data_IF_683017770547
#
_entry.id   IF_683017770547
#
_cell.length_a   1.000
_cell.length_b   1.000
_cell.length_c   1.000
_cell.angle_alpha   90.00
_cell.angle_beta   90.00
_cell.angle_gamma   90.00
#
_symmetry.space_group_name_H-M   'P 1'
#
loop_
_entity.id
_entity.type
_entity.pdbx_description
1 polymer ?
#
# COMPACT_ATOMS: atom_id res chain seq x y z
N UNK A 1 10.51 -6.46 -9.66
CA UNK A 1 9.15 -6.28 -8.89
C UNK A 1 9.37 -4.56 -8.39
N UNK A 2 8.29 -3.53 -8.76
CA UNK A 2 8.60 -2.25 -8.33
C UNK A 2 7.88 -2.07 -6.82
N UNK A 3 8.86 -1.31 -6.19
CA UNK A 3 7.77 -1.08 -4.85
C UNK A 3 8.51 0.67 -4.19
N UNK A 4 8.16 1.01 -3.03
CA UNK A 4 8.33 2.68 -3.19
C UNK A 4 9.24 2.37 -1.58
N UNK A 5 10.40 2.82 -1.41
CA UNK A 5 10.99 3.13 0.07
C UNK A 5 9.72 4.00 0.56
N UNK A 6 10.33 4.19 2.15
CA UNK A 6 10.13 4.83 2.73
C UNK A 6 9.83 6.18 3.01
N UNK A 7 10.66 6.45 2.34
CA UNK A 7 11.00 8.29 1.86
C UNK A 7 10.47 8.58 0.86
N UNK A 8 10.08 7.33 -0.20
CA UNK A 8 9.45 7.55 -1.16
C UNK A 8 7.87 8.06 -1.21
N UNK A 9 7.46 7.03 -0.01
CA UNK A 9 6.26 6.85 0.55
C UNK A 9 5.64 8.41 1.11
N UNK A 10 6.57 9.20 1.53
CA UNK A 10 5.98 10.29 2.39
C UNK A 10 6.35 11.06 1.62
N UNK A 11 7.27 11.05 0.06
CA UNK A 11 7.09 12.22 -0.68
C UNK A 11 5.69 12.12 -1.46
N UNK A 12 5.35 10.96 -2.00
CA UNK A 12 4.41 11.01 -2.46
C UNK A 12 2.95 11.00 -1.48
N UNK A 13 3.07 10.73 -0.82
CA UNK A 13 1.76 11.06 0.31
C UNK A 13 1.97 12.36 0.65
N UNK A 14 2.49 12.80 0.62
CA UNK A 14 3.10 14.53 0.75
C UNK A 14 2.46 15.08 -0.26
N UNK A 15 2.22 14.95 -1.40
CA UNK A 15 2.05 15.74 -2.48
C UNK A 15 0.52 15.18 -2.48
N UNK A 16 0.15 14.13 -2.24
CA UNK A 16 -1.08 13.53 -2.40
C UNK A 16 -2.06 14.43 -1.68
N UNK A 17 -1.52 14.87 0.34
CA UNK A 17 -2.30 15.08 0.83
C UNK A 17 -2.64 16.90 0.53
N UNK A 18 -1.70 17.55 0.11
CA UNK A 18 -1.51 18.88 -0.24
C UNK A 18 -2.38 19.27 -1.42
N UNK A 19 -2.57 17.76 -2.43
CA UNK A 19 -3.49 17.87 -3.67
C UNK A 19 -5.04 18.22 -3.60
N UNK A 20 -4.81 16.69 -2.47
CA UNK A 20 -6.46 16.42 -2.58
C UNK A 20 -6.29 15.21 -1.35
N UNK A 21 -7.06 15.68 -0.10
CA UNK A 21 -7.21 14.89 1.01
C UNK A 21 -7.92 13.72 0.67
N UNK A 22 -8.81 13.67 -0.11
CA UNK A 22 -9.68 12.49 -0.50
C UNK A 22 -8.77 11.56 -1.13
N UNK A 23 -8.25 12.22 -2.26
CA UNK A 23 -6.93 11.22 -2.68
C UNK A 23 -6.43 10.61 -2.05
N UNK A 24 -5.09 11.61 -1.21
CA UNK A 24 -4.60 11.23 -0.50
C UNK A 24 -5.43 9.67 0.44
N UNK A 25 -6.44 9.95 1.14
CA UNK A 25 -6.89 9.02 1.96
C UNK A 25 -7.46 7.44 0.86
N UNK A 26 -7.52 7.57 0.12
CA UNK A 26 -7.74 6.75 -1.56
C UNK A 26 -6.44 6.01 -1.41
N UNK A 27 -5.39 6.69 -1.57
CA UNK A 27 -4.03 5.80 -1.60
C UNK A 27 -3.76 5.26 0.20
N UNK A 28 -4.16 5.77 0.95
CA UNK A 28 -2.96 5.33 2.02
C UNK A 28 -3.95 4.40 2.30
N UNK A 29 -5.33 3.92 2.31
CA UNK A 29 -5.86 2.88 2.25
C UNK A 29 -5.92 2.07 2.17
N UNK A 30 -5.47 2.22 0.17
CA UNK A 30 -4.69 1.33 -0.16
C UNK A 30 -3.42 0.56 -0.11
N UNK A 31 -2.41 1.46 0.31
CA UNK A 31 -1.45 1.15 0.95
C UNK A 31 -1.28 0.29 2.13
N UNK A 32 -1.80 0.54 3.05
CA UNK A 32 -2.12 0.18 4.44
C UNK A 32 -2.65 -1.49 4.85
N UNK A 33 -3.73 -1.15 3.94
CA UNK A 33 -4.66 -2.53 3.81
C UNK A 33 -4.03 -3.52 2.67
N UNK A 34 -3.02 -3.28 2.01
CA UNK A 34 -2.75 -3.85 0.54
C UNK A 34 -3.34 -4.07 -0.59
N UNK A 35 -4.77 -2.98 -0.90
CA UNK A 35 -5.54 -2.86 -1.76
C UNK A 35 -5.41 -3.01 -3.68
N UNK A 36 -5.79 -4.13 -3.97
CA UNK A 36 -6.28 -3.94 -5.04
C UNK A 36 -6.89 -2.04 -5.43
N UNK A 37 -6.78 -2.06 -6.69
CA UNK A 37 -7.17 -0.07 -7.10
C UNK A 37 -8.85 -0.57 -7.03
N UNK A 38 -8.99 -2.00 -7.67
CA UNK A 38 -10.87 -2.02 -7.65
C UNK A 38 -11.19 -2.47 -6.29
N UNK A 39 -10.40 -3.00 -5.32
CA UNK A 39 -10.53 -3.09 -4.02
C UNK A 39 -11.22 -2.17 -3.41
N UNK A 40 -10.19 -1.61 -3.35
CA UNK A 40 -10.73 0.16 -2.84
C UNK A 40 -11.42 1.15 -3.20
N UNK A 41 -11.88 0.72 -4.73
CA UNK A 41 -13.06 1.72 -4.89
C UNK A 41 -14.31 0.97 -5.10
N UNK A 42 -14.13 -0.10 -4.27
CA UNK A 42 -15.37 -0.62 -4.19
C UNK A 42 -16.16 -0.58 -2.39
N UNK A 43 -15.28 -0.44 -1.49
CA UNK A 43 -15.21 0.22 0.16
C UNK A 43 -16.27 0.94 -0.42
N UNK A 44 -17.49 0.86 0.55
CA UNK A 44 -18.64 1.35 1.05
C UNK A 44 -18.66 1.72 2.48
N UNK A 45 -19.16 3.16 3.21
CA UNK A 45 -19.20 3.13 4.49
C UNK A 45 -19.68 2.49 5.21
N UNK A 46 -20.25 1.28 5.13
CA UNK A 46 -20.55 0.39 6.00
C UNK A 46 -19.47 -1.26 6.19
N UNK A 47 -18.44 -0.82 5.38
CA UNK A 47 -17.46 -1.93 5.46
C UNK A 47 -16.42 -1.28 6.42
N UNK A 48 -16.68 0.34 7.05
CA UNK A 48 -15.89 0.74 7.96
C UNK A 48 -16.45 1.35 9.35
N UNK A 49 -16.35 0.14 10.10
CA UNK A 49 -17.09 0.17 11.83
C UNK A 49 -16.34 -0.35 12.74
N UNK A 50 -16.40 0.30 14.10
CA UNK A 50 -15.43 0.12 15.18
C UNK A 50 -13.90 -0.05 14.56
N UNK A 51 -13.33 1.13 13.85
CA UNK A 51 -12.13 0.89 13.85
C UNK A 51 -11.37 0.34 13.30
N UNK A 52 -12.65 -0.40 12.22
CA UNK A 52 -12.20 -1.57 11.08
C UNK A 52 -12.69 -1.00 10.02
N UNK A 53 -11.64 -1.96 9.02
CA UNK A 53 -12.29 -2.16 7.43
C UNK A 53 -12.55 -3.04 7.22
N UNK A 54 -13.34 -3.72 7.19
CA UNK A 54 -13.93 -5.23 6.15
C UNK A 54 -13.37 -5.10 4.58
N UNK A 55 -12.42 -5.77 4.33
CA UNK A 55 -12.51 -5.94 2.55
C UNK A 55 -12.88 -7.66 1.68
N UNK A 56 -13.36 -7.20 0.80
CA UNK A 56 -14.43 -8.37 0.10
C UNK A 56 -12.98 -8.37 -0.85
N UNK A 57 -12.26 -8.98 -0.75
CA UNK A 57 -10.94 -9.44 -1.75
C UNK A 57 -11.19 -10.13 -2.91
N UNK A 58 -11.07 -9.91 -4.27
CA UNK A 58 -11.26 -10.24 -5.84
C UNK A 58 -9.77 -11.52 -5.80
N UNK A 59 -10.48 -11.61 -6.87
CA UNK A 59 -9.40 -13.24 -7.60
C UNK A 59 -9.86 -14.29 -6.52
N UNK A 60 -10.56 -14.59 -5.67
CA UNK A 60 -10.77 -15.83 -5.30
C UNK A 60 -9.63 -15.72 -3.95
N UNK A 61 -9.02 -14.74 -3.48
CA UNK A 61 -8.29 -14.17 -1.84
C UNK A 61 -9.51 -14.71 -1.16
N UNK A 62 -8.97 -14.97 0.10
CA UNK A 62 -9.73 -14.45 1.34
C UNK A 62 -9.80 -12.70 2.09
N UNK A 63 -11.09 -13.15 2.60
CA UNK A 63 -11.87 -11.63 2.75
C UNK A 63 -10.56 -11.37 3.69
N UNK A 64 -10.68 -9.76 4.22
CA UNK A 64 -10.09 -9.52 5.55
C UNK A 64 -10.52 -8.31 6.19
N UNK A 65 -10.05 -8.11 7.55
CA UNK A 65 -10.97 -7.42 8.58
C UNK A 65 -9.21 -6.97 9.08
N UNK A 66 -9.17 -5.72 9.25
CA UNK A 66 -8.26 -5.22 9.47
C UNK A 66 -8.35 -3.52 10.37
N UNK A 67 -7.49 -3.68 11.62
CA UNK A 67 -7.93 -2.36 11.99
C UNK A 67 -7.51 -0.98 11.52
N UNK A 68 -8.28 -0.16 11.42
CA UNK A 68 -7.24 1.15 11.38
C UNK A 68 -6.63 1.52 11.71
N UNK A 69 -5.34 2.26 10.96
CA UNK A 69 -4.48 3.28 12.04
C UNK A 69 -4.39 4.61 12.42
N UNK A 70 -4.79 4.78 13.73
CA UNK A 70 -4.72 6.11 14.17
C UNK A 70 -3.19 6.62 14.56
N UNK A 71 -3.06 7.44 14.09
CA UNK A 71 -1.93 8.07 14.09
C UNK A 71 -1.76 9.69 13.97
N UNK A 72 -0.95 10.01 15.30
CA UNK A 72 -0.35 11.63 15.38
C UNK A 72 0.05 12.09 13.71
N UNK A 73 0.93 11.29 13.55
CA UNK A 73 1.19 11.97 11.99
C UNK A 73 -0.08 11.95 10.97
N UNK A 74 -0.40 12.94 10.27
CA UNK A 74 -1.43 13.05 9.63
C UNK A 74 -1.49 12.32 7.45
N UNK A 75 0.00 12.15 7.91
CA UNK A 75 0.56 11.42 6.52
C UNK A 75 0.13 10.05 6.55
N UNK A 76 -0.17 9.67 7.69
CA UNK A 76 -0.57 8.35 7.87
C UNK A 76 -1.64 7.75 8.89
N UNK A 77 -2.37 8.52 9.21
CA UNK A 77 -3.58 8.81 9.85
C UNK A 77 -5.08 8.53 8.89
N UNK A 78 -5.67 7.11 9.57
CA UNK A 78 -6.93 6.99 8.26
C UNK A 78 -8.52 7.41 9.37
N UNK A 79 -7.97 8.20 10.53
CA UNK A 79 -9.12 8.89 11.45
C UNK A 79 -10.30 9.29 10.56
N UNK A 80 -9.95 10.40 9.13
CA UNK A 80 -10.24 10.82 8.26
C UNK A 80 -11.59 9.94 7.22
N UNK A 81 -11.12 8.15 7.33
CA UNK A 81 -12.03 7.60 6.68
C UNK A 81 -13.10 6.95 7.44
N UNK A 82 -12.71 7.28 8.74
CA UNK A 82 -14.05 7.09 9.77
C UNK A 82 -14.92 8.29 9.70
N UNK A 83 -15.19 9.19 10.14
CA UNK A 83 -15.50 10.24 9.48
C UNK A 83 -16.39 10.33 8.16
N UNK A 84 -15.42 10.20 7.27
CA UNK A 84 -16.09 9.89 6.01
C UNK A 84 -17.34 8.32 5.60
N UNK A 85 -16.79 7.85 6.42
CA UNK A 85 -17.77 6.75 6.46
C UNK A 85 -18.92 6.09 6.99
N UNK A 86 -18.55 7.36 8.35
CA UNK A 86 -20.13 7.23 8.96
C UNK A 86 -20.81 8.60 8.24
N UNK A 87 -20.27 9.77 7.49
CA UNK A 87 -21.14 10.36 6.69
C UNK A 87 -22.24 9.59 5.07
N UNK A 88 -21.42 8.59 5.04
CA UNK A 88 -21.81 8.36 3.78
C UNK A 88 -21.91 6.74 4.08
N UNK A 89 -22.90 5.96 4.91
CA UNK A 89 -22.52 4.74 5.27
C UNK A 89 -23.14 3.62 4.00
N UNK A 90 -24.06 4.09 2.47
CA UNK A 90 -24.08 3.02 2.13
C UNK A 90 -23.44 3.26 0.93
N UNK A 91 -22.99 4.67 0.68
CA UNK A 91 -22.51 4.64 -0.49
C UNK A 91 -20.66 4.57 -0.83
N UNK A 92 -20.27 4.11 -1.89
CA UNK A 92 -18.64 4.21 -2.05
C UNK A 92 -18.34 5.11 -1.65
N UNK A 93 -17.31 5.25 -0.62
CA UNK A 93 -16.21 5.75 -0.21
C UNK A 93 -15.75 7.06 -1.38
N UNK A 94 -15.19 6.00 -2.54
CA UNK A 94 -14.25 6.99 -3.33
C UNK A 94 -14.60 6.07 -4.67
N UNK A 95 -16.00 7.11 -5.29
CA UNK A 95 -16.74 6.47 -6.66
C UNK A 95 -16.02 7.24 -7.66
N UNK A 96 -14.62 6.66 -7.61
CA UNK A 96 -14.14 6.72 -9.11
C UNK A 96 -13.62 5.94 -9.76
N UNK A 97 -13.05 5.99 -11.32
CA UNK A 97 -12.81 5.07 -11.77
C UNK A 97 -11.35 4.25 -11.82
N UNK A 98 -10.89 3.47 -12.47
CA UNK A 98 -9.87 2.89 -12.00
C UNK A 98 -8.76 3.95 -13.03
N UNK A 99 -9.12 4.16 -14.02
CA UNK A 99 -8.39 4.87 -15.22
C UNK A 99 -7.78 5.74 -14.61
N UNK A 100 -9.27 6.77 -13.44
CA UNK A 100 -8.97 8.09 -12.49
C UNK A 100 -7.84 7.92 -11.92
N UNK A 101 -7.93 6.99 -11.20
CA UNK A 101 -6.94 6.56 -10.38
C UNK A 101 -5.69 6.51 -10.55
N UNK A 102 -5.51 5.43 -11.83
CA UNK A 102 -4.00 5.35 -12.54
C UNK A 102 -3.75 6.82 -12.97
N UNK A 103 -4.62 7.91 -13.40
CA UNK A 103 -3.93 8.66 -13.92
C UNK A 103 -3.52 10.09 -13.05
N UNK A 104 -4.11 9.92 -11.46
CA UNK A 104 -3.91 10.72 -10.02
C UNK A 104 -2.52 9.65 -9.49
N UNK A 105 -2.41 8.82 -9.61
CA UNK A 105 -0.82 8.14 -8.93
C UNK A 105 -0.10 8.17 -9.89
N UNK A 106 0.21 8.65 -11.35
CA UNK A 106 1.02 9.02 -12.37
C UNK A 106 1.39 10.21 -12.05
N UNK A 107 0.38 11.23 -12.11
CA UNK A 107 0.68 12.99 -11.44
C UNK A 107 1.33 13.09 -10.50
N UNK A 108 1.14 12.35 -9.21
CA UNK A 108 1.32 12.93 -7.63
C UNK A 108 2.39 11.96 -7.67
N UNK A 109 2.96 10.77 -8.05
CA UNK A 109 4.31 10.13 -8.37
C UNK A 109 5.21 11.16 -9.34
N UNK A 110 5.04 11.68 -9.90
CA UNK A 110 6.09 12.61 -10.79
C UNK A 110 6.01 13.62 -10.08
N UNK A 111 5.21 14.39 -9.73
CA UNK A 111 5.58 15.51 -8.86
C UNK A 111 6.30 14.90 -7.29
N UNK A 112 6.33 13.84 -6.71
CA UNK A 112 6.93 13.60 -5.81
C UNK A 112 8.06 13.38 -6.28
N UNK A 113 8.76 13.04 -7.50
CA UNK A 113 10.18 12.62 -8.31
C UNK A 113 10.25 11.19 -8.01
N UNK A 114 9.12 10.44 -8.32
CA UNK A 114 9.27 8.62 -8.43
C UNK A 114 9.82 8.70 -9.53
N UNK A 115 10.33 7.36 -10.00
CA UNK A 115 10.79 6.87 -11.22
C UNK A 115 9.70 6.95 -11.87
N UNK A 116 9.50 6.79 -13.51
CA UNK A 116 8.37 6.25 -14.21
C UNK A 116 7.89 4.91 -14.07
N UNK A 117 8.51 3.69 -14.01
CA UNK A 117 8.21 2.22 -13.43
C UNK A 117 7.68 2.06 -12.42
N UNK A 118 7.37 2.81 -10.92
CA UNK A 118 6.79 2.96 -10.28
C UNK A 118 5.29 3.46 -10.23
N UNK A 119 5.00 4.24 -11.31
CA UNK A 119 3.88 5.03 -11.17
C UNK A 119 2.27 4.53 -11.70
N UNK A 120 2.18 3.80 -10.79
CA UNK A 120 0.97 2.57 -10.95
C UNK A 120 0.23 2.25 -9.33
N UNK A 121 -1.41 1.92 -9.25
CA UNK A 121 -1.85 1.93 -8.13
C UNK A 121 -1.41 0.99 -7.51
N UNK A 122 -0.68 -0.13 -8.03
CA UNK A 122 -0.29 -1.62 -7.28
C UNK A 122 1.06 -1.57 -6.94
N UNK A 123 1.56 -0.85 -7.04
CA UNK A 123 2.88 -0.42 -6.54
C UNK A 123 2.98 -0.13 -4.99
N UNK A 124 1.91 0.43 -4.51
CA UNK A 124 1.52 0.64 -3.13
C UNK A 124 1.41 -0.62 -2.13
N UNK A 125 0.08 -1.52 -3.24
CA UNK A 125 0.72 -2.97 -2.64
C UNK A 125 1.18 -3.86 -2.35
N UNK A 126 2.51 -3.70 -3.50
CA UNK A 126 4.04 -3.98 -2.83
C UNK A 126 4.39 -3.64 -2.26
N UNK A 127 4.68 -2.31 -2.41
CA UNK A 127 5.38 -1.92 -0.70
C UNK A 127 5.05 -2.23 0.49
N UNK A 128 3.65 -2.17 0.91
CA UNK A 128 3.29 -2.64 2.22
C UNK A 128 3.58 -4.34 2.22
N UNK A 129 3.96 -4.71 1.41
CA UNK A 129 4.07 -6.40 1.52
C UNK A 129 5.71 -6.38 1.69
N UNK A 130 6.63 -5.67 1.04
CA UNK A 130 8.24 -5.44 1.39
C UNK A 130 7.90 -5.00 2.59
N UNK A 131 7.18 -3.59 3.11
CA UNK A 131 7.47 -3.46 4.83
C UNK A 131 7.21 -4.38 5.91
N UNK A 132 6.14 -5.34 5.64
CA UNK A 132 5.70 -6.15 6.27
C UNK A 132 7.09 -6.99 6.27
N UNK A 133 7.55 -7.81 5.11
CA UNK A 133 8.53 -8.71 5.56
C UNK A 133 9.82 -8.10 5.96
N UNK A 134 10.13 -6.79 5.86
CA UNK A 134 11.53 -6.04 6.83
C UNK A 134 10.77 -5.92 8.20
N UNK A 135 9.98 -6.05 8.88
CA UNK A 135 9.38 -5.87 9.80
C UNK A 135 9.05 -7.18 10.65
N UNK A 136 8.54 -7.96 9.96
CA UNK A 136 8.17 -9.31 10.59
C UNK A 136 8.95 -11.21 10.05
N UNK A 137 9.46 -10.47 9.15
CA UNK A 137 10.45 -11.90 8.68
C UNK A 137 8.86 -12.99 8.15
N UNK A 138 7.93 -12.45 8.19
CA UNK A 138 6.59 -13.66 8.39
C UNK A 138 5.82 -13.70 7.21
N UNK A 139 6.27 -14.52 6.11
CA UNK A 139 5.34 -15.16 5.13
C UNK A 139 3.87 -15.26 5.73
N UNK A 140 3.64 -15.65 6.47
CA UNK A 140 1.95 -15.78 6.67
C UNK A 140 0.97 -15.00 6.90
N UNK A 141 2.15 -13.78 7.96
CA UNK A 141 1.12 -12.54 8.06
C UNK A 141 1.24 -11.42 7.01
N UNK A 142 2.04 -11.35 5.88
CA UNK A 142 1.98 -10.71 4.72
C UNK A 142 0.63 -11.45 4.06
N UNK A 143 0.93 -12.60 3.76
CA UNK A 143 -0.43 -13.70 3.27
C UNK A 143 -1.39 -13.16 3.45
N UNK A 144 -1.84 -13.40 4.98
CA UNK A 144 -2.80 -13.10 5.37
C UNK A 144 -3.69 -11.85 5.89
N UNK A 145 -2.38 -10.66 5.51
CA UNK A 145 -2.26 -9.17 5.51
C UNK A 145 -3.29 -8.94 3.82
N UNK A 146 -2.47 -9.45 3.26
CA UNK A 146 -3.29 -9.02 1.74
C UNK A 146 -3.91 -10.04 1.19
N UNK A 147 -4.49 -10.99 1.94
CA UNK A 147 -5.64 -12.14 2.00
C UNK A 147 -5.31 -12.98 0.31
N UNK A 148 -4.10 -13.40 0.35
CA UNK A 148 -3.20 -14.16 -0.53
C UNK A 148 -3.76 -15.73 -0.11
N UNK A 149 -4.54 -16.72 -1.14
CA UNK A 149 -4.48 -18.13 -0.87
C UNK A 149 -3.22 -18.65 -0.97
N UNK A 150 -2.28 -18.50 -1.87
CA UNK A 150 -1.55 -19.20 -2.32
C UNK A 150 0.54 -18.72 -1.48
N UNK A 151 0.91 -18.97 -1.04
CA UNK A 151 2.03 -18.55 -0.94
C UNK A 151 2.85 -17.90 -2.26
N UNK A 152 3.27 -18.59 -2.66
CA UNK A 152 3.77 -18.38 -4.46
C UNK A 152 3.41 -16.89 -4.54
N UNK A 153 2.15 -16.27 -4.67
CA UNK A 153 1.91 -14.86 -5.10
C UNK A 153 2.54 -13.93 -3.71
N UNK A 154 3.36 -14.95 -2.57
CA UNK A 154 4.04 -13.53 -1.81
C UNK A 154 5.20 -13.84 -1.84
N UNK A 155 5.49 -14.59 -2.21
CA UNK A 155 7.61 -15.57 -2.57
C UNK A 155 7.70 -14.50 -3.75
N UNK A 156 6.88 -13.71 -4.15
CA UNK A 156 7.33 -12.84 -5.37
C UNK A 156 7.87 -11.60 -4.85
N UNK A 157 7.68 -10.89 -3.44
CA UNK A 157 7.95 -10.18 -2.19
C UNK A 157 9.20 -10.68 -2.07
N UNK A 158 9.82 -11.65 -1.78
CA UNK A 158 10.79 -12.08 -0.96
C UNK A 158 12.11 -12.28 -1.85
N UNK A 159 11.65 -12.65 -3.14
CA UNK A 159 13.23 -13.00 -4.07
C UNK A 159 13.23 -11.49 -4.76
N UNK A 160 12.30 -10.24 -4.74
CA UNK A 160 12.38 -9.58 -5.60
C UNK A 160 13.65 -8.25 -4.45
N UNK A 161 13.41 -8.52 -3.06
CA UNK A 161 14.09 -8.06 -1.92
C UNK A 161 15.10 -8.93 -1.92
N UNK A 162 15.00 -10.17 -1.90
CA UNK A 162 16.62 -10.92 -1.74
C UNK A 162 17.75 -10.64 -2.94
N UNK A 163 17.27 -10.23 -3.71
CA UNK A 163 18.05 -9.73 -5.56
C UNK A 163 18.46 -8.77 -4.86
N UNK A 164 17.81 -7.94 -4.61
CA UNK A 164 18.19 -6.47 -3.82
C UNK A 164 19.21 -6.36 -3.10
N UNK A 165 19.17 -7.00 -1.59
CA UNK A 165 19.78 -6.94 -0.68
C UNK A 165 21.11 -7.95 -1.23
N UNK A 166 20.76 -8.89 -1.62
CA UNK A 166 22.62 -9.38 -1.99
C UNK A 166 23.11 -8.82 -3.19
N UNK A 167 22.53 -8.21 -4.05
CA UNK A 167 23.72 -6.63 -4.80
C UNK A 167 24.15 -5.77 -3.87
N UNK A 168 23.56 -5.23 -2.87
CA UNK A 168 23.62 -4.23 -1.94
C UNK A 168 24.76 -4.83 -1.13
N UNK A 169 24.80 -6.20 -0.66
CA UNK A 169 26.16 -6.97 0.04
C UNK A 169 27.49 -7.01 -0.72
N UNK A 170 27.01 -7.59 -2.08
CA UNK A 170 28.21 -7.98 -2.89
C UNK A 170 28.79 -6.06 -3.19
N UNK A 171 28.24 -5.31 -3.47
CA UNK A 171 28.33 -4.04 -3.40
C UNK A 171 29.60 -3.27 -2.49
N UNK A 172 29.14 -3.73 -1.08
CA UNK A 172 29.73 -3.52 -0.03
C UNK A 172 30.84 -3.99 0.78
N UNK A 173 30.86 -5.01 0.79
CA UNK A 173 31.77 -6.48 0.49
C UNK A 173 33.44 -5.81 0.04
N UNK A 174 33.90 -5.96 1.32
CA UNK A 174 35.49 -5.56 1.63
C UNK A 174 36.22 -6.88 1.44
N UNK A 175 37.35 -6.61 0.67
CA UNK A 175 38.42 -8.25 0.59
C UNK A 175 39.60 -7.44 1.02
N UNK A 176 39.65 -6.32 1.62
CA UNK A 176 41.03 -5.46 1.86
C UNK A 176 41.09 -6.58 3.65
N UNK A 177 42.28 -7.05 3.62
CA UNK A 177 42.69 -7.54 4.46
C UNK A 177 42.98 -9.17 4.46
N UNK A 178 42.34 -9.95 3.44
CA UNK A 178 42.71 -10.92 3.05
C UNK A 178 43.65 -11.91 2.45
N UNK A 179 44.75 -11.15 2.27
CA UNK A 179 46.10 -11.42 2.33
C UNK A 179 46.97 -11.05 3.46
#
# INVERSE_FOLDING_TARGET
MEYLTREELVRLFKVARDRNKLHHIAMLVGLLHGLRVSEMLAIRGRDVCDGKLSVKRLKKSRATLHALRVDSDPLFDESPLLELAQAFPNAKLFPWSRQYMDVIIKRYGALAGLHPSKLHFHVLKHSICVMLWHETHDLNAIQDHVGHRSSSSTLVYLRADAAQKAQSVITEMSFAGAL
#
